data_IF_505705394522
#
_entry.id   IF_505705394522
#
_cell.length_a   1.000
_cell.length_b   1.000
_cell.length_c   1.000
_cell.angle_alpha   90.00
_cell.angle_beta   90.00
_cell.angle_gamma   90.00
#
_symmetry.space_group_name_H-M   'P 1'
#
loop_
_entity.id
_entity.type
_entity.pdbx_description
1 polymer ?
#
# COMPACT_ATOMS: atom_id res chain seq x y z
N UNK A 1 -12.37 -42.71 11.56
CA UNK A 1 -11.89 -41.81 9.84
C UNK A 1 -12.93 -40.43 9.69
N UNK A 2 -14.13 -40.85 9.93
CA UNK A 2 -14.99 -39.21 9.80
C UNK A 2 -14.43 -38.27 10.58
N UNK A 3 -13.76 -37.88 11.94
CA UNK A 3 -13.39 -36.80 12.59
C UNK A 3 -11.70 -36.23 11.81
N UNK A 4 -11.15 -37.11 11.51
CA UNK A 4 -10.19 -36.36 11.13
C UNK A 4 -10.61 -35.67 9.98
N UNK A 5 -11.08 -36.31 8.96
CA UNK A 5 -11.75 -35.10 7.44
C UNK A 5 -12.34 -34.10 8.27
N UNK A 6 -13.18 -33.82 9.51
CA UNK A 6 -14.08 -32.68 9.66
C UNK A 6 -12.83 -31.26 10.23
N UNK A 7 -11.42 -31.85 10.77
CA UNK A 7 -10.71 -31.27 12.00
C UNK A 7 -9.85 -30.68 10.73
N UNK A 8 -9.22 -31.42 9.87
CA UNK A 8 -8.82 -31.15 8.76
C UNK A 8 -9.71 -29.90 7.51
N UNK A 9 -10.88 -30.08 7.36
CA UNK A 9 -11.97 -28.87 6.57
C UNK A 9 -11.79 -27.72 7.83
N UNK A 10 -11.76 -27.81 9.03
CA UNK A 10 -12.02 -26.77 10.13
C UNK A 10 -10.59 -25.76 9.81
N UNK A 11 -9.71 -26.57 9.86
CA UNK A 11 -8.23 -26.12 9.67
C UNK A 11 -7.68 -24.98 8.68
N UNK A 12 -8.31 -25.67 7.20
CA UNK A 12 -9.29 -24.89 5.50
C UNK A 12 -9.49 -23.57 5.87
N UNK A 13 -10.37 -23.86 5.98
CA UNK A 13 -11.45 -22.40 6.47
C UNK A 13 -11.36 -21.38 7.52
N UNK A 14 -10.07 -21.92 8.50
CA UNK A 14 -10.12 -20.82 9.38
C UNK A 14 -8.14 -20.20 8.77
N UNK A 15 -7.73 -20.70 8.00
CA UNK A 15 -6.39 -20.42 7.37
C UNK A 15 -7.30 -18.86 6.30
N UNK A 16 -8.00 -18.86 5.88
CA UNK A 16 -9.09 -18.14 4.68
C UNK A 16 -9.47 -16.89 5.69
N UNK A 17 -9.76 -17.25 6.30
CA UNK A 17 -10.28 -15.82 6.82
C UNK A 17 -9.31 -14.89 8.07
N UNK A 18 -7.68 -15.78 8.16
CA UNK A 18 -7.26 -15.03 9.32
C UNK A 18 -5.97 -14.06 7.81
N UNK A 19 -5.91 -14.46 6.63
CA UNK A 19 -5.52 -14.16 5.73
C UNK A 19 -5.66 -12.48 5.33
N UNK A 20 -7.45 -12.48 5.52
CA UNK A 20 -7.77 -11.26 4.63
C UNK A 20 -8.04 -10.28 6.15
N UNK A 21 -8.19 -10.59 7.57
CA UNK A 21 -7.94 -9.65 8.54
C UNK A 21 -6.21 -9.47 8.74
N UNK A 22 -5.66 -10.27 8.55
CA UNK A 22 -3.83 -9.64 8.54
C UNK A 22 -3.51 -8.35 7.05
N UNK A 23 -4.34 -8.60 6.31
CA UNK A 23 -3.91 -7.57 5.23
C UNK A 23 -5.29 -6.62 5.39
N UNK A 24 -5.95 -6.11 6.11
CA UNK A 24 -6.34 -4.42 6.34
C UNK A 24 -5.83 -3.65 7.43
N UNK A 25 -4.95 -4.53 8.14
CA UNK A 25 -3.83 -3.73 9.11
C UNK A 25 -2.73 -3.56 8.57
N UNK A 26 -1.95 -4.05 7.48
CA UNK A 26 -1.03 -3.84 6.71
C UNK A 26 -1.45 -2.57 5.77
N UNK A 27 -2.47 -2.66 5.40
CA UNK A 27 -2.98 -1.48 4.56
C UNK A 27 -3.65 -0.06 5.17
N UNK A 28 -3.53 -0.40 6.49
CA UNK A 28 -3.81 0.70 7.18
C UNK A 28 -2.38 1.30 7.67
N UNK A 29 -1.35 0.52 7.80
CA UNK A 29 0.32 0.65 8.47
C UNK A 29 0.70 1.71 6.94
N UNK A 30 1.13 1.11 5.97
CA UNK A 30 0.80 1.77 4.89
C UNK A 30 0.24 2.62 4.14
N UNK A 31 -1.20 3.13 4.83
CA UNK A 31 -1.57 3.95 4.25
C UNK A 31 -1.13 5.11 5.40
N UNK A 32 -1.39 5.07 6.94
CA UNK A 32 -0.45 6.13 7.79
C UNK A 32 1.15 6.41 7.65
N UNK A 33 1.48 5.17 6.99
CA UNK A 33 3.31 5.92 6.89
C UNK A 33 2.99 6.53 5.63
N UNK A 34 2.29 6.50 4.52
CA UNK A 34 2.20 7.33 3.14
C UNK A 34 1.97 8.91 3.97
N UNK A 35 0.82 9.04 4.43
CA UNK A 35 0.19 10.20 4.81
C UNK A 35 1.21 11.29 5.53
N UNK A 36 1.92 10.18 6.73
CA UNK A 36 3.07 10.74 7.52
C UNK A 36 4.74 11.57 6.27
N UNK A 37 4.82 10.73 5.32
CA UNK A 37 5.90 10.98 4.52
C UNK A 37 5.39 12.62 3.63
N UNK A 38 3.98 12.43 3.01
CA UNK A 38 3.64 12.93 2.06
C UNK A 38 3.70 15.08 3.46
N UNK A 39 3.06 14.72 4.63
CA UNK A 39 3.41 15.74 5.64
C UNK A 39 5.04 16.03 5.43
N UNK A 40 5.76 15.54 5.54
CA UNK A 40 7.29 15.36 5.62
C UNK A 40 7.91 16.11 4.64
N UNK A 41 7.43 15.73 3.61
CA UNK A 41 7.59 16.35 2.40
C UNK A 41 6.68 17.73 2.01
N UNK A 42 5.61 18.22 2.50
CA UNK A 42 5.16 19.29 2.82
C UNK A 42 5.79 20.46 3.41
N UNK A 43 6.45 19.78 4.40
CA UNK A 43 7.30 20.49 4.95
C UNK A 43 8.53 20.53 5.07
N UNK A 44 9.32 19.74 4.50
CA UNK A 44 10.56 20.23 3.97
C UNK A 44 10.30 21.26 2.54
N UNK A 45 9.15 21.26 1.42
CA UNK A 45 9.19 21.96 0.45
C UNK A 45 8.36 23.04 1.18
N UNK A 46 8.23 23.89 2.62
CA UNK A 46 7.99 25.21 2.29
C UNK A 46 9.34 25.28 3.42
N UNK A 47 9.67 24.60 3.66
CA UNK A 47 11.03 25.57 4.42
C UNK A 47 12.69 25.62 3.36
N UNK A 48 11.88 25.29 2.17
CA UNK A 48 13.39 24.78 1.36
C UNK A 48 13.24 25.98 0.29
N UNK A 49 15.13 26.84 0.58
CA UNK A 49 14.54 28.07 -0.58
C UNK A 49 15.27 27.62 -2.56
N UNK A 50 15.78 26.15 -2.19
CA UNK A 50 15.92 25.74 -3.68
C UNK A 50 14.96 25.28 -4.72
N UNK A 51 14.27 25.85 -5.52
CA UNK A 51 13.41 25.80 -6.57
C UNK A 51 13.27 23.75 -7.07
N UNK A 52 14.71 23.88 -7.27
CA UNK A 52 14.63 22.37 -7.86
C UNK A 52 14.71 21.14 -6.61
N UNK A 53 15.10 21.54 -5.29
CA UNK A 53 14.88 20.77 -4.36
C UNK A 53 13.25 20.71 -4.36
N UNK A 54 12.44 22.30 -4.33
CA UNK A 54 11.30 22.24 -3.99
C UNK A 54 10.43 21.58 -5.24
N UNK A 55 10.94 21.10 -6.38
CA UNK A 55 10.08 20.54 -7.30
C UNK A 55 10.07 19.15 -6.87
N UNK A 56 11.32 18.72 -6.60
CA UNK A 56 11.35 17.15 -6.41
C UNK A 56 10.61 17.22 -4.79
N UNK A 57 10.90 17.66 -3.81
CA UNK A 57 9.61 17.44 -2.43
C UNK A 57 7.96 17.18 -2.64
N UNK A 58 7.95 18.09 -3.57
CA UNK A 58 6.55 18.44 -4.49
C UNK A 58 6.45 17.15 -5.11
N UNK A 59 7.07 16.62 -6.12
CA UNK A 59 6.59 14.98 -6.29
C UNK A 59 6.84 14.04 -5.43
N UNK A 60 7.32 14.27 -4.50
CA UNK A 60 7.19 13.12 -3.36
C UNK A 60 6.12 12.94 -2.42
N UNK A 61 5.75 14.27 -2.08
CA UNK A 61 4.35 15.15 -1.41
C UNK A 61 2.94 14.42 -2.22
N UNK A 62 3.25 14.41 -3.67
CA UNK A 62 2.15 13.90 -4.43
C UNK A 62 2.09 12.17 -4.79
N UNK A 63 3.73 11.93 -4.73
CA UNK A 63 3.92 10.30 -4.89
C UNK A 63 3.02 10.06 -3.34
N UNK A 64 3.58 9.91 -2.75
CA UNK A 64 3.26 9.58 -1.26
C UNK A 64 1.52 9.72 -0.84
N UNK A 65 1.09 11.07 -1.29
CA UNK A 65 -0.53 10.88 -1.12
C UNK A 65 -1.26 10.77 -1.91
N UNK A 66 -1.12 10.28 -3.36
CA UNK A 66 -1.72 9.38 -4.13
C UNK A 66 -1.53 7.63 -3.80
N UNK A 67 -0.28 7.54 -3.22
CA UNK A 67 0.06 5.97 -2.64
C UNK A 67 -0.66 5.77 -1.45
N UNK A 68 -1.07 6.82 -0.73
CA UNK A 68 -2.04 7.33 0.99
C UNK A 68 -3.31 6.42 0.66
N UNK A 69 -4.02 7.52 -0.41
CA UNK A 69 -5.79 6.59 -1.09
C UNK A 69 -5.46 5.83 -1.83
N UNK A 70 -4.69 5.45 -2.55
CA UNK A 70 -4.51 3.46 -3.23
C UNK A 70 -4.61 2.80 -1.65
N UNK A 71 -3.97 2.64 -0.69
CA UNK A 71 -3.78 1.91 0.63
C UNK A 71 -4.95 1.80 1.54
N UNK A 72 -5.58 3.20 1.12
CA UNK A 72 -6.56 3.49 1.94
C UNK A 72 -7.85 2.84 1.05
N UNK A 73 -8.16 2.94 0.21
CA UNK A 73 -9.07 2.28 -0.88
C UNK A 73 -8.49 0.85 -0.85
N UNK A 74 -7.85 0.34 -0.99
CA UNK A 74 -7.39 -1.29 -0.54
C UNK A 74 -7.90 -1.80 0.71
N UNK A 75 -7.28 -0.99 1.93
CA UNK A 75 -7.99 -1.13 3.55
C UNK A 75 -9.49 -1.35 3.87
N UNK A 76 -9.91 -0.43 2.57
CA UNK A 76 -11.67 -0.09 3.12
C UNK A 76 -12.18 -1.18 1.87
N UNK A 77 -12.26 -2.03 0.67
CA UNK A 77 -12.19 -2.40 0.09
C UNK A 77 -12.21 -4.05 0.88
N UNK A 78 -11.11 -4.23 1.63
CA UNK A 78 -10.71 -5.60 2.11
C UNK A 78 -11.58 -6.06 3.02
N UNK A 79 -11.62 -4.93 4.15
CA UNK A 79 -12.74 -4.30 4.91
C UNK A 79 -14.12 -4.55 5.00
N UNK A 80 -14.27 -4.52 3.95
CA UNK A 80 -16.02 -4.56 3.52
C UNK A 80 -16.23 -5.92 3.24
N UNK A 81 -15.53 -6.54 2.01
CA UNK A 81 -15.39 -7.97 1.84
C UNK A 81 -15.42 -8.70 3.08
N UNK A 82 -14.92 -8.63 4.18
CA UNK A 82 -14.66 -9.34 5.35
C UNK A 82 -16.15 -9.35 5.90
N UNK A 83 -16.74 -8.22 5.83
CA UNK A 83 -18.10 -8.27 6.65
C UNK A 83 -18.92 -8.71 5.74
N UNK A 84 -18.95 -9.07 4.37
CA UNK A 84 -20.26 -9.51 3.40
C UNK A 84 -20.31 -10.43 4.00
N UNK A 85 -21.78 -10.94 4.21
CA UNK A 85 -22.51 -12.56 4.26
C UNK A 85 -23.31 -13.19 2.84
N UNK A 86 -23.72 -12.03 2.19
CA UNK A 86 -24.33 -12.66 1.35
C UNK A 86 -22.65 -13.15 0.00
N UNK A 87 -23.19 -14.30 -0.30
CA UNK A 87 -22.27 -15.49 -1.23
C UNK A 87 -22.11 -14.55 -2.80
N UNK A 88 -23.14 -13.79 -3.45
CA UNK A 88 -23.21 -13.01 -4.56
C UNK A 88 -21.89 -12.20 -4.52
N UNK A 89 -22.59 -11.20 -3.32
CA UNK A 89 -21.85 -9.93 -3.64
C UNK A 89 -20.63 -9.76 -2.74
N UNK A 90 -19.88 -11.02 -1.75
CA UNK A 90 -18.49 -11.37 -1.84
C UNK A 90 -17.92 -11.87 -3.09
N UNK A 91 -18.68 -12.53 -3.80
CA UNK A 91 -17.86 -13.02 -4.92
C UNK A 91 -17.57 -11.96 -6.07
N UNK A 92 -18.33 -10.89 -6.31
CA UNK A 92 -18.47 -9.92 -7.16
C UNK A 92 -16.89 -9.10 -6.24
N UNK A 93 -17.37 -8.72 -5.17
CA UNK A 93 -16.50 -7.59 -4.59
C UNK A 93 -14.97 -8.40 -4.37
N UNK A 94 -14.49 -9.84 -4.19
CA UNK A 94 -13.26 -10.17 -4.66
C UNK A 94 -12.99 -10.32 -6.02
N UNK A 95 -13.84 -10.00 -6.94
CA UNK A 95 -13.25 -9.98 -8.60
C UNK A 95 -12.60 -8.84 -8.36
N UNK A 96 -13.21 -7.58 -7.88
CA UNK A 96 -12.91 -6.18 -8.39
C UNK A 96 -11.59 -5.85 -7.28
N UNK A 97 -11.43 -6.53 -6.05
CA UNK A 97 -10.40 -6.54 -5.50
C UNK A 97 -9.24 -7.12 -6.32
N UNK A 98 -9.68 -8.40 -6.90
CA UNK A 98 -8.49 -8.87 -7.73
C UNK A 98 -8.08 -7.86 -9.00
N UNK A 99 -9.46 -7.19 -9.92
CA UNK A 99 -8.59 -6.22 -11.10
C UNK A 99 -7.60 -5.33 -10.10
N UNK A 100 -7.93 -4.35 -9.28
CA UNK A 100 -7.25 -3.74 -8.49
C UNK A 100 -6.01 -3.91 -8.02
N UNK A 101 -5.30 -5.36 -7.56
CA UNK A 101 -4.78 -6.14 -7.24
C UNK A 101 -3.60 -5.81 -8.86
N UNK A 102 -4.02 -6.36 -9.89
CA UNK A 102 -3.66 -6.21 -10.79
C UNK A 102 -3.16 -5.20 -11.83
N UNK A 103 -4.08 -4.01 -11.54
CA UNK A 103 -3.67 -2.88 -12.02
C UNK A 103 -2.91 -2.38 -10.80
N UNK A 104 -2.83 -2.39 -9.77
CA UNK A 104 -1.30 -1.83 -8.88
C UNK A 104 -0.20 -2.27 -9.11
N UNK A 105 0.33 -3.82 -9.37
CA UNK A 105 1.01 -4.31 -9.10
C UNK A 105 1.53 -3.84 -10.58
N UNK A 106 1.27 -3.42 -11.74
CA UNK A 106 1.82 -3.06 -13.74
C UNK A 106 1.97 -2.16 -12.77
N UNK A 107 1.87 -1.09 -12.11
CA UNK A 107 2.53 0.36 -12.28
C UNK A 107 3.28 0.84 -10.94
N UNK A 108 3.46 0.10 -9.86
CA UNK A 108 4.33 0.24 -8.58
C UNK A 108 5.86 -0.03 -8.97
N UNK A 109 6.03 -1.00 -9.78
CA UNK A 109 7.48 -1.59 -10.01
C UNK A 109 8.17 0.05 -10.82
N UNK A 110 7.46 0.69 -11.65
CA UNK A 110 8.07 1.56 -12.14
C UNK A 110 8.05 2.93 -11.67
N UNK A 111 6.96 2.86 -10.32
CA UNK A 111 7.26 4.07 -9.83
C UNK A 111 8.02 3.99 -8.30
N UNK A 112 8.42 2.94 -7.98
CA UNK A 112 9.41 2.65 -7.24
C UNK A 112 10.54 3.07 -7.43
N UNK A 113 10.92 2.53 -9.08
CA UNK A 113 12.36 3.05 -9.91
C UNK A 113 12.45 4.23 -9.95
N UNK A 114 11.59 5.14 -10.52
CA UNK A 114 11.40 6.70 -10.57
C UNK A 114 11.44 7.31 -9.61
N UNK A 115 11.05 6.94 -7.67
CA UNK A 115 10.77 7.82 -7.08
C UNK A 115 12.70 7.30 -5.83
N UNK A 116 12.77 6.30 -6.76
CA UNK A 116 14.44 5.72 -6.39
C UNK A 116 15.19 6.77 -6.74
N UNK A 117 15.01 6.51 -7.89
CA UNK A 117 16.44 7.44 -8.78
C UNK A 117 16.27 9.07 -8.65
N UNK A 118 15.07 9.33 -8.79
CA UNK A 118 14.82 10.78 -7.73
C UNK A 118 15.54 10.98 -6.05
N UNK A 119 15.25 10.01 -5.62
CA UNK A 119 15.68 10.27 -4.32
C UNK A 119 17.70 10.51 -4.24
N UNK A 120 17.96 9.03 -5.00
CA UNK A 120 19.55 9.16 -5.18
C UNK A 120 20.71 10.62 -6.25
N UNK A 121 19.41 10.88 -6.20
CA UNK A 121 19.88 12.36 -7.21
C UNK A 121 19.90 13.78 -6.63
N UNK A 122 19.45 13.73 -5.17
CA UNK A 122 19.42 14.58 -4.00
C UNK A 122 20.77 14.18 -3.35
N UNK A 123 21.31 15.70 -3.45
CA UNK A 123 22.51 16.32 -2.48
C UNK A 123 22.33 16.03 -0.99
N UNK A 124 20.71 17.03 -0.91
CA UNK A 124 20.64 17.14 0.21
C UNK A 124 20.01 15.69 1.33
N UNK A 125 20.43 15.64 2.22
CA UNK A 125 20.30 13.99 3.05
C UNK A 125 18.79 13.88 3.47
N UNK A 126 17.99 14.82 4.04
CA UNK A 126 16.74 14.54 4.32
C UNK A 126 16.09 14.47 3.07
N UNK A 127 16.13 15.24 2.31
CA UNK A 127 15.31 14.61 1.07
C UNK A 127 15.46 13.30 0.55
N UNK A 128 16.51 13.05 0.51
CA UNK A 128 17.26 11.69 0.17
C UNK A 128 17.02 10.75 1.39
N UNK A 129 16.95 10.97 2.10
CA UNK A 129 16.29 10.10 3.40
C UNK A 129 14.82 9.57 2.91
N UNK A 130 14.05 11.03 2.95
CA UNK A 130 12.29 10.70 2.56
C UNK A 130 12.20 9.95 1.38
N UNK A 131 12.88 10.25 0.84
CA UNK A 131 12.39 9.95 -0.94
C UNK A 131 12.75 8.11 -0.36
N UNK A 132 14.31 7.59 0.35
CA UNK A 132 14.17 6.30 0.16
C UNK A 132 13.09 5.43 1.55
N UNK A 133 12.26 6.49 2.63
CA UNK A 133 11.49 5.76 3.23
C UNK A 133 10.15 5.22 2.44
N UNK A 134 9.90 6.74 1.02
CA UNK A 134 9.00 6.44 0.51
C UNK A 134 9.16 4.83 -0.73
N UNK A 135 10.62 4.99 -1.42
CA UNK A 135 10.88 3.71 -2.19
C UNK A 135 10.21 2.19 -1.34
N UNK A 136 10.78 2.37 0.02
CA UNK A 136 11.10 1.22 0.94
C UNK A 136 9.53 0.32 1.54
N UNK A 137 8.39 2.24 1.79
CA UNK A 137 7.37 2.20 2.09
C UNK A 137 6.22 1.33 0.52
N UNK A 138 6.83 1.86 -0.38
CA UNK A 138 6.54 1.36 -1.83
C UNK A 138 6.79 -0.27 -2.11
N UNK A 139 7.34 -0.58 -1.71
CA UNK A 139 8.32 -1.95 -1.77
C UNK A 139 7.48 -3.06 -0.98
N UNK A 140 6.82 -2.52 0.57
CA UNK A 140 6.11 -3.04 1.73
C UNK A 140 4.44 -3.09 1.11
N UNK A 141 4.17 -2.20 0.43
CA UNK A 141 2.97 -2.10 -0.48
C UNK A 141 2.88 -2.66 -1.35
N UNK A 142 3.51 -2.93 -2.49
CA UNK A 142 4.10 -4.10 -3.24
C UNK A 142 3.46 -5.42 -2.73
N UNK A 143 4.17 -5.44 -1.94
CA UNK A 143 4.54 -6.95 -1.30
C UNK A 143 3.21 -7.63 -0.43
N UNK A 144 2.58 -6.31 -0.12
CA UNK A 144 1.17 -6.70 0.59
C UNK A 144 0.11 -6.40 -0.52
N UNK A 145 0.10 -6.02 -1.46
CA UNK A 145 -0.69 -5.95 -2.69
C UNK A 145 -0.32 -7.60 -3.32
N UNK A 146 0.81 -7.82 -3.45
CA UNK A 146 0.46 -9.42 -3.61
C UNK A 146 0.15 -10.58 -2.93
N UNK A 147 -0.19 -10.17 -1.74
CA UNK A 147 -0.49 -11.00 -0.78
C UNK A 147 -2.28 -10.64 -0.56
N UNK A 148 -2.54 -9.90 -1.18
CA UNK A 148 -4.25 -9.85 -1.62
C UNK A 148 -4.72 -11.03 -2.71
#
# INVERSE_FOLDING_TARGET
>A
MKHAAIAIALCLTLSLAVAARASTKHFRSTYEHFTEYAAMASDLFLNTEDSAQRNTLGLLAAAASYQAERAFLIMQLTDILDHMTAKKDRSFVAGRIQEIKEYVLEAIRSEIKRIGDMAMAQEDKDIRNLGNLIVNELRVFERNTENL
#
